data_IF_219487976656
#
_entry.id   IF_219487976656
#
_cell.length_a   1.000
_cell.length_b   1.000
_cell.length_c   1.000
_cell.angle_alpha   90.00
_cell.angle_beta   90.00
_cell.angle_gamma   90.00
#
_symmetry.space_group_name_H-M   'P 1'
#
loop_
_entity.id
_entity.type
_entity.pdbx_description
1 polymer ?
#
# COMPACT_ATOMS: atom_id res chain seq x y z
N UNK A 1 5.77 12.73 7.94
CA UNK A 1 5.98 11.99 6.81
C UNK A 1 5.23 12.05 5.47
N UNK A 2 4.02 10.99 5.96
CA UNK A 2 3.71 10.79 5.28
C UNK A 2 2.58 12.13 4.57
N UNK A 3 1.85 13.14 5.18
CA UNK A 3 1.48 14.35 5.07
C UNK A 3 2.82 15.12 3.43
N UNK A 4 3.50 15.00 4.01
CA UNK A 4 4.98 15.31 3.15
C UNK A 4 4.76 14.28 1.62
N UNK A 5 4.59 13.42 1.54
CA UNK A 5 4.71 12.43 0.99
C UNK A 5 3.53 12.50 0.07
N UNK A 6 2.12 12.55 0.19
CA UNK A 6 0.99 13.10 -0.18
C UNK A 6 1.17 14.35 -0.70
N UNK A 7 1.62 15.80 -0.62
CA UNK A 7 1.93 17.04 -0.68
C UNK A 7 3.06 17.17 -1.99
N UNK A 8 4.02 16.24 -2.12
CA UNK A 8 5.36 16.38 -2.90
C UNK A 8 5.66 15.40 -3.63
N UNK A 9 5.12 13.97 -3.79
CA UNK A 9 5.07 12.89 -4.54
C UNK A 9 4.34 12.14 -5.09
N UNK A 10 2.92 12.61 -4.26
CA UNK A 10 1.67 11.66 -4.74
C UNK A 10 0.17 12.71 -4.92
N UNK A 11 0.88 14.16 -5.10
CA UNK A 11 -0.59 14.46 -5.36
C UNK A 11 -1.27 14.29 -6.32
N UNK A 12 -1.12 13.80 -7.70
CA UNK A 12 -1.56 13.57 -8.68
C UNK A 12 -2.43 12.04 -8.16
N UNK A 13 -1.87 11.22 -7.31
CA UNK A 13 -2.25 9.75 -7.59
C UNK A 13 -2.97 9.89 -5.67
N UNK A 14 -3.31 10.70 -5.41
CA UNK A 14 -4.24 10.58 -3.58
C UNK A 14 -5.81 10.81 -4.04
N UNK A 15 -6.81 9.85 -4.00
CA UNK A 15 -7.84 10.05 -3.86
C UNK A 15 -8.41 9.56 -2.82
N UNK A 16 -9.49 10.44 -2.00
CA UNK A 16 -10.36 10.19 -0.96
C UNK A 16 -11.67 8.95 -1.66
N UNK A 17 -11.94 8.00 -0.64
CA UNK A 17 -13.07 6.91 -0.67
C UNK A 17 -14.07 7.57 0.31
N UNK A 18 -15.52 8.30 0.58
CA UNK A 18 -16.29 8.93 0.98
C UNK A 18 -16.81 7.54 1.94
N UNK A 19 -17.53 6.46 1.41
CA UNK A 19 -17.65 5.33 1.82
C UNK A 19 -16.73 4.52 3.12
N UNK A 20 -15.39 4.55 2.72
CA UNK A 20 -14.78 3.88 3.35
C UNK A 20 -13.96 4.73 4.23
N UNK A 21 -14.60 5.47 4.54
CA UNK A 21 -13.66 6.71 5.28
C UNK A 21 -12.18 6.91 5.02
N UNK A 22 -11.39 6.49 3.35
CA UNK A 22 -9.61 5.93 3.50
C UNK A 22 -9.19 7.10 2.36
N UNK A 23 -8.16 7.52 2.77
CA UNK A 23 -7.21 8.28 1.13
C UNK A 23 -6.60 6.57 0.76
N UNK A 24 -6.86 6.71 -0.65
CA UNK A 24 -6.45 5.57 -1.11
C UNK A 24 -5.05 6.20 -2.19
N UNK A 25 -3.46 5.91 -1.82
CA UNK A 25 -3.07 6.26 -2.50
C UNK A 25 -2.27 5.28 -3.99
N UNK A 26 -2.93 5.56 -5.21
CA UNK A 26 -3.01 4.83 -6.12
C UNK A 26 -2.36 5.11 -7.48
N UNK A 27 -1.76 4.52 -8.44
CA UNK A 27 -1.64 4.77 -10.06
C UNK A 27 -2.31 3.40 -10.40
N UNK A 28 -3.04 3.52 -12.10
CA UNK A 28 -3.06 2.85 -13.14
C UNK A 28 -2.10 3.08 -14.23
N UNK A 29 -1.36 2.50 -14.34
CA UNK A 29 -0.57 1.94 -15.60
C UNK A 29 -0.35 0.71 -16.44
N UNK A 30 -0.79 1.37 -17.64
CA UNK A 30 -0.75 -0.33 -18.51
C UNK A 30 -1.67 -1.90 -18.05
N UNK A 31 -2.40 -1.02 -17.70
CA UNK A 31 -3.66 -1.68 -17.05
C UNK A 31 -2.85 -2.97 -15.62
N UNK A 32 -2.08 -2.70 -14.55
CA UNK A 32 -1.67 -2.57 -13.50
C UNK A 32 -1.93 -1.43 -12.27
N UNK A 33 -2.72 -1.90 -11.51
CA UNK A 33 -3.12 -0.82 -10.25
C UNK A 33 -1.80 -1.04 -9.46
N UNK A 34 -0.88 0.32 -9.51
CA UNK A 34 -0.07 0.31 -8.40
C UNK A 34 -0.49 0.95 -7.42
N UNK A 35 -0.72 0.10 -5.49
CA UNK A 35 -1.14 0.50 -4.42
C UNK A 35 -0.15 0.48 -3.93
N UNK A 36 0.01 2.36 -3.12
CA UNK A 36 1.32 2.45 -2.42
C UNK A 36 0.82 2.59 -0.99
N UNK A 37 -0.11 2.89 -0.67
CA UNK A 37 -1.00 3.08 0.64
C UNK A 37 -2.34 3.26 0.77
N UNK A 38 -2.88 3.38 1.77
CA UNK A 38 -4.36 3.42 2.46
C UNK A 38 -4.10 3.53 3.48
N UNK A 39 -4.80 4.87 3.88
CA UNK A 39 -4.58 5.37 4.97
C UNK A 39 -6.49 5.69 5.56
N UNK A 40 -6.41 4.91 6.61
CA UNK A 40 -8.25 4.91 7.14
C UNK A 40 -8.13 5.43 8.85
N UNK A 41 -9.10 6.08 9.48
CA UNK A 41 -9.30 5.75 11.25
C UNK A 41 -10.13 4.57 10.96
N UNK A 42 -10.27 3.49 10.14
CA UNK A 42 -11.30 2.44 10.50
C UNK A 42 -10.32 1.15 9.85
N UNK A 43 -11.33 0.00 10.14
CA UNK A 43 -10.54 -1.46 9.39
C UNK A 43 -11.24 -1.09 8.09
N UNK A 44 -10.69 -1.36 7.36
CA UNK A 44 -10.57 -1.46 5.68
C UNK A 44 -10.75 -3.08 5.43
N UNK A 45 -11.94 -3.01 4.34
CA UNK A 45 -11.66 -4.35 3.86
C UNK A 45 -11.24 -4.32 2.36
N UNK A 46 -9.95 -4.74 1.76
CA UNK A 46 -9.40 -4.33 0.49
C UNK A 46 -10.44 -5.04 -0.50
N UNK A 47 -11.03 -5.63 -0.42
CA UNK A 47 -11.96 -6.34 -1.24
C UNK A 47 -12.56 -5.18 -2.10
N UNK A 48 -13.80 -4.60 -0.57
CA UNK A 48 -14.24 -3.37 -1.03
C UNK A 48 -13.38 -2.44 -1.63
N UNK A 49 -12.20 -1.99 -1.39
CA UNK A 49 -11.55 -0.53 -1.82
C UNK A 49 -10.76 -1.51 -3.21
N UNK A 50 -10.51 -2.45 -3.67
CA UNK A 50 -10.17 -2.65 -5.17
C UNK A 50 -10.91 -2.50 -6.04
N UNK A 51 -11.96 -3.29 -5.26
CA UNK A 51 -13.56 -3.20 -6.26
C UNK A 51 -13.66 -1.90 -7.01
N UNK A 52 -13.63 -0.86 -6.38
CA UNK A 52 -14.12 0.73 -6.19
C UNK A 52 -12.92 1.48 -7.03
N UNK A 53 -11.76 0.78 -7.17
CA UNK A 53 -10.13 1.75 -7.47
C UNK A 53 -10.01 0.58 -8.70
N UNK A 54 -10.64 -0.28 -9.23
CA UNK A 54 -10.02 -1.64 -10.13
C UNK A 54 -10.93 -1.48 -10.85
N UNK A 55 -10.40 -0.27 -12.16
CA UNK A 55 -11.68 -0.42 -13.55
C UNK A 55 -11.30 -1.65 -14.02
N UNK A 56 -12.34 -1.52 -15.39
CA UNK A 56 -12.49 -2.65 -16.48
C UNK A 56 -10.99 -3.08 -17.31
N UNK A 57 -10.38 -2.22 -17.05
CA UNK A 57 -8.56 -2.53 -17.67
C UNK A 57 -7.36 -3.11 -16.82
N UNK A 58 -7.80 -3.22 -15.48
CA UNK A 58 -7.09 -3.66 -14.25
C UNK A 58 -6.91 -5.39 -14.53
N UNK A 59 -6.04 -5.36 -14.56
CA UNK A 59 -5.73 -7.07 -14.98
C UNK A 59 -4.34 -7.81 -12.77
N UNK A 60 -3.64 -6.34 -13.26
CA UNK A 60 -2.82 -7.09 -12.12
C UNK A 60 -3.19 -5.64 -10.62
N UNK A 61 -2.62 -6.47 -9.39
CA UNK A 61 -2.68 -4.98 -8.10
C UNK A 61 -1.50 -5.75 -7.86
N UNK A 62 -0.43 -4.52 -7.95
CA UNK A 62 0.95 -4.74 -6.77
C UNK A 62 0.55 -3.81 -5.56
N UNK A 63 1.04 -4.68 -4.49
CA UNK A 63 0.98 -3.72 -3.41
C UNK A 63 2.19 -3.65 -2.84
N UNK A 64 3.08 -2.34 -2.50
CA UNK A 64 4.39 -1.80 -2.35
C UNK A 64 4.04 -1.95 -1.25
N UNK A 65 3.21 -2.68 -0.23
CA UNK A 65 3.43 -2.84 1.40
C UNK A 65 3.42 -4.16 1.55
N UNK A 66 3.35 -5.04 2.91
CA UNK A 66 2.30 -5.91 2.80
C UNK A 66 1.23 -5.93 3.78
N UNK A 67 0.13 -5.83 3.02
CA UNK A 67 -1.23 -5.40 3.58
C UNK A 67 -1.66 -6.66 4.52
N UNK A 68 -2.30 -6.53 5.87
CA UNK A 68 -2.56 -7.06 6.93
C UNK A 68 -3.79 -7.40 6.60
N UNK A 69 -4.37 -7.96 5.75
CA UNK A 69 -5.52 -9.43 5.37
C UNK A 69 -5.26 -10.52 5.15
N UNK A 70 -5.61 -11.64 5.35
CA UNK A 70 -5.79 -12.89 5.13
C UNK A 70 -6.35 -13.25 4.09
N UNK A 71 -7.46 -12.64 3.51
CA UNK A 71 -9.09 -12.75 2.54
C UNK A 71 -8.13 -12.70 1.40
N UNK A 72 -7.24 -12.22 1.24
CA UNK A 72 -6.43 -11.80 0.03
C UNK A 72 -5.19 -12.66 -0.14
N UNK A 73 -5.48 -13.63 -1.67
CA UNK A 73 -4.05 -14.53 -1.66
C UNK A 73 -2.90 -13.36 -2.33
N UNK A 74 -1.53 -13.35 -2.22
CA UNK A 74 -1.23 -12.70 -2.87
C UNK A 74 0.44 -13.59 -3.27
N UNK A 75 1.03 -12.92 -4.01
CA UNK A 75 2.38 -13.16 -4.46
C UNK A 75 3.29 -12.64 -3.88
N UNK A 76 4.12 -13.45 -3.46
CA UNK A 76 5.35 -12.13 -2.89
C UNK A 76 6.24 -11.88 -4.31
N UNK A 77 7.12 -10.86 -4.37
CA UNK A 77 8.07 -11.22 -5.76
C UNK A 77 8.84 -10.10 -4.22
N UNK A 78 10.31 -10.38 -4.86
CA UNK A 78 11.56 -9.68 -3.96
C UNK A 78 11.59 -8.22 -4.84
N UNK A 79 11.18 -7.45 -2.95
CA UNK A 79 11.39 -5.82 -3.98
C UNK A 79 13.11 -5.27 -3.47
N UNK A 80 13.79 -5.22 -4.56
CA UNK A 80 15.30 -4.38 -4.15
C UNK A 80 14.73 -3.36 -4.46
N UNK A 81 14.84 -2.27 -3.14
CA UNK A 81 15.50 -1.25 -3.30
C UNK A 81 16.45 -1.16 -2.61
N UNK A 82 17.60 -0.72 -2.98
CA UNK A 82 18.79 -0.77 -1.63
C UNK A 82 19.13 0.65 -1.60
N UNK A 83 17.92 1.73 -1.20
CA UNK A 83 18.30 2.40 -0.28
C UNK A 83 17.19 2.68 0.94
N UNK A 84 16.25 1.91 0.64
CA UNK A 84 15.38 1.42 1.88
C UNK A 84 15.38 0.39 3.01
N UNK A 85 16.32 0.48 3.57
CA UNK A 85 17.01 0.20 4.74
C UNK A 85 16.76 0.04 6.40
N UNK A 86 15.83 -0.31 6.57
CA UNK A 86 14.89 -0.84 7.80
C UNK A 86 15.67 -1.35 8.76
N UNK A 87 16.12 -0.03 10.05
CA UNK A 87 16.79 -1.03 11.25
C UNK A 87 15.55 -1.03 12.26
N UNK A 88 14.96 -2.36 12.66
CA UNK A 88 14.42 -2.72 13.72
C UNK A 88 14.63 -3.04 14.89
N UNK A 89 14.78 -2.47 15.64
CA UNK A 89 15.35 -2.79 17.45
C UNK A 89 14.35 -3.90 17.55
N UNK A 90 14.79 -5.42 18.09
CA UNK A 90 14.21 -6.45 17.97
C UNK A 90 13.77 -6.12 19.77
N UNK A 91 12.43 -6.20 20.15
CA UNK A 91 11.58 -6.74 20.94
C UNK A 91 11.30 -8.57 21.73
N UNK A 92 11.17 -8.37 22.68
CA UNK A 92 11.18 -9.51 22.87
C UNK A 92 10.16 -10.58 21.97
N UNK A 93 10.49 -10.94 20.83
CA UNK A 93 9.36 -11.90 20.12
C UNK A 93 10.51 -12.57 18.59
N UNK A 94 9.57 -13.13 18.15
CA UNK A 94 9.85 -13.19 16.22
C UNK A 94 9.74 -11.98 15.35
N UNK A 95 9.93 -11.59 14.87
CA UNK A 95 9.70 -10.93 13.84
C UNK A 95 9.85 -11.17 12.57
N UNK A 96 8.97 -10.74 11.99
CA UNK A 96 8.13 -11.76 10.55
C UNK A 96 9.18 -10.94 9.04
N UNK A 97 9.74 -11.94 8.75
CA UNK A 97 10.94 -11.95 8.14
C UNK A 97 10.70 -11.20 6.59
N UNK A 98 9.68 -11.19 5.82
CA UNK A 98 9.21 -10.77 4.64
C UNK A 98 8.41 -10.05 4.89
N UNK A 99 8.28 -8.50 5.47
CA UNK A 99 7.56 -7.41 5.59
C UNK A 99 8.28 -6.18 4.32
N UNK A 100 7.06 -5.43 4.08
CA UNK A 100 7.46 -4.08 3.64
C UNK A 100 6.47 -3.36 4.24
N UNK A 101 7.08 -2.09 4.72
CA UNK A 101 6.07 -0.89 4.95
C UNK A 101 5.77 -0.04 3.80
N UNK A 102 4.37 0.61 3.91
CA UNK A 102 4.19 1.80 2.73
C UNK A 102 4.96 2.61 2.85
N UNK A 103 5.49 3.03 1.18
CA UNK A 103 6.68 3.84 1.15
C UNK A 103 6.34 5.16 1.43
N UNK A 104 5.09 5.70 2.04
CA UNK A 104 4.37 6.90 3.04
C UNK A 104 5.40 6.66 4.66
N UNK A 105 5.89 5.49 4.64
CA UNK A 105 6.47 5.76 6.47
C UNK A 105 8.22 5.68 6.01
N UNK A 106 8.47 4.92 4.58
CA UNK A 106 9.91 5.71 4.85
C UNK A 106 10.62 6.83 4.56
N UNK A 107 11.83 7.07 5.28
CA UNK A 107 12.52 8.01 5.79
C UNK A 107 13.89 8.55 5.57
#
# INVERSE_FOLDING_TARGET
ILLWHCLNVYQENLFYLPEDEAIVIYKIEAGTLHLYDIVSANRIVFGNILSKIGGAGVRKVIFYYTPDDNEIQLNKEHYDDSNDTLFIKPALGKFAQEVALPITAHT
#
